data_IF_368243322168
#
_entry.id   IF_368243322168
#
_cell.length_a   1.000
_cell.length_b   1.000
_cell.length_c   1.000
_cell.angle_alpha   90.00
_cell.angle_beta   90.00
_cell.angle_gamma   90.00
#
_symmetry.space_group_name_H-M   'P 1'
#
loop_
_entity.id
_entity.type
_entity.pdbx_description
1 polymer ?
#
# COMPACT_ATOMS: atom_id res chain seq x y z
N UNK A 1 23.99 2.06 -8.27
CA UNK A 1 23.32 0.75 -8.35
C UNK A 1 23.55 -0.05 -7.54
N UNK A 2 22.23 -0.47 -6.51
CA UNK A 2 21.52 -1.54 -5.71
C UNK A 2 21.75 -2.85 -6.17
N UNK A 3 22.30 -4.09 -5.03
CA UNK A 3 22.89 -5.24 -5.30
C UNK A 3 21.15 -5.97 -5.12
N UNK A 4 20.73 -5.76 -6.57
CA UNK A 4 19.29 -6.66 -6.01
C UNK A 4 17.92 -5.89 -5.97
N UNK A 5 17.07 -6.62 -5.93
CA UNK A 5 15.36 -6.16 -6.48
C UNK A 5 14.61 -6.50 -5.17
N UNK A 6 13.54 -5.93 -4.63
CA UNK A 6 12.53 -6.66 -3.52
C UNK A 6 11.64 -6.12 -4.32
N UNK A 7 10.09 -6.91 -3.91
CA UNK A 7 8.87 -7.38 -4.30
C UNK A 7 8.01 -5.80 -3.29
N UNK A 8 7.75 -5.05 -3.89
CA UNK A 8 6.80 -4.15 -2.70
C UNK A 8 4.86 -4.91 -3.34
N UNK A 9 4.16 -5.00 -2.76
CA UNK A 9 2.92 -5.60 -2.82
C UNK A 9 1.91 -5.01 -2.41
N UNK A 10 0.56 -4.65 -2.89
CA UNK A 10 -0.94 -4.70 -2.25
C UNK A 10 -1.39 -6.20 -2.40
N UNK A 11 -2.14 -6.20 -0.86
CA UNK A 11 -2.80 -7.40 -0.88
C UNK A 11 -4.24 -6.85 -0.34
N UNK A 12 -5.32 -7.83 -1.50
CA UNK A 12 -6.95 -7.26 -1.00
C UNK A 12 -7.54 -8.84 -0.17
N UNK A 13 -7.94 -8.84 1.13
CA UNK A 13 -8.70 -9.90 1.12
C UNK A 13 -10.23 -9.79 0.45
N UNK A 14 -10.71 -10.77 -0.04
CA UNK A 14 -12.26 -10.48 -0.73
C UNK A 14 -13.05 -10.56 0.53
N UNK A 15 -13.17 -9.63 1.22
CA UNK A 15 -14.62 -9.58 2.24
C UNK A 15 -16.09 -8.94 1.50
N UNK A 16 -17.19 -9.79 2.26
CA UNK A 16 -18.33 -9.66 1.93
C UNK A 16 -18.83 -8.25 1.48
N UNK A 17 -17.89 -7.18 2.30
CA UNK A 17 -17.99 -5.75 2.55
C UNK A 17 -17.43 -5.24 0.56
N UNK A 18 -16.27 -5.84 0.34
CA UNK A 18 -15.49 -5.62 -0.87
C UNK A 18 -16.07 -6.60 -2.25
N UNK A 19 -17.04 -7.79 -1.68
CA UNK A 19 -17.37 -7.98 -2.93
C UNK A 19 -18.95 -6.99 -3.41
N UNK A 20 -19.74 -6.24 -2.23
CA UNK A 20 -20.76 -5.74 -2.57
C UNK A 20 -19.88 -4.35 -3.64
N UNK A 21 -19.13 -3.83 -3.09
CA UNK A 21 -18.42 -2.55 -3.82
C UNK A 21 -18.50 -2.70 -5.26
N UNK A 22 -17.20 -4.38 -5.33
CA UNK A 22 -17.58 -5.06 -6.89
C UNK A 22 -18.69 -4.46 -7.80
N UNK A 23 -19.94 -5.71 -7.00
CA UNK A 23 -21.04 -5.29 -7.30
C UNK A 23 -21.54 -4.49 -8.15
N UNK A 24 -21.93 -3.00 -6.78
CA UNK A 24 -22.24 -1.68 -7.45
C UNK A 24 -21.11 -1.10 -8.36
N UNK A 25 -19.71 -1.72 -8.77
CA UNK A 25 -18.89 -0.84 -8.99
C UNK A 25 -18.53 0.41 -8.53
N UNK A 26 -18.52 0.23 -6.76
CA UNK A 26 -18.09 1.24 -6.23
C UNK A 26 -16.22 1.30 -5.88
N UNK A 27 -15.64 0.75 -7.04
CA UNK A 27 -14.23 0.15 -7.00
C UNK A 27 -13.23 0.99 -6.49
N UNK A 28 -13.29 2.48 -6.55
CA UNK A 28 -13.04 3.75 -5.69
C UNK A 28 -13.08 3.50 -4.39
N UNK A 29 -13.58 3.15 -3.64
CA UNK A 29 -13.80 2.49 -2.19
C UNK A 29 -13.27 1.72 -1.62
N UNK A 30 -12.86 0.95 -2.64
CA UNK A 30 -11.84 -0.66 -2.10
C UNK A 30 -10.52 -0.11 -1.48
N UNK A 31 -9.76 1.12 -2.45
CA UNK A 31 -8.53 1.27 -1.21
C UNK A 31 -8.61 1.78 -0.19
N UNK A 32 -9.61 2.67 0.23
CA UNK A 32 -9.95 2.57 1.87
C UNK A 32 -10.57 1.54 2.92
N UNK A 33 -10.54 0.26 1.87
CA UNK A 33 -11.08 -0.55 2.72
C UNK A 33 -9.90 -1.64 2.77
N UNK A 34 -9.16 -1.48 2.00
CA UNK A 34 -7.50 -1.80 2.08
C UNK A 34 -6.87 -0.99 2.74
N UNK A 35 -6.88 -0.08 3.18
CA UNK A 35 -6.21 0.48 4.39
C UNK A 35 -6.88 0.46 5.87
N UNK A 36 -7.72 0.33 6.22
CA UNK A 36 -8.62 -0.21 7.15
C UNK A 36 -8.56 -1.45 7.51
N UNK A 37 -8.03 -2.46 6.33
CA UNK A 37 -8.20 -3.86 6.55
C UNK A 37 -6.99 -4.54 7.16
N UNK A 38 -5.99 -3.80 7.62
CA UNK A 38 -4.67 -4.50 8.53
C UNK A 38 -5.20 -5.11 9.22
N UNK A 39 -6.10 -5.18 9.99
CA UNK A 39 -6.57 -6.75 11.04
C UNK A 39 -7.10 -7.65 10.61
N UNK A 40 -7.55 -7.89 9.01
CA UNK A 40 -7.69 -9.29 8.65
C UNK A 40 -6.41 -8.96 7.56
N UNK A 41 -5.00 -8.92 7.52
CA UNK A 41 -4.30 -9.02 6.86
C UNK A 41 -4.20 -8.12 5.24
N UNK A 42 -4.56 -7.15 5.31
CA UNK A 42 -4.99 -6.50 4.37
C UNK A 42 -3.69 -5.80 4.16
N UNK A 43 -2.92 -4.89 3.03
CA UNK A 43 -1.61 -4.51 2.94
C UNK A 43 -1.97 -3.73 1.57
N UNK A 44 -2.15 -2.10 1.93
CA UNK A 44 -1.74 -1.21 0.53
C UNK A 44 -0.32 -1.17 0.39
N UNK A 45 -0.48 -0.80 -0.96
CA UNK A 45 1.06 -0.68 -1.87
C UNK A 45 1.85 0.45 -0.96
N UNK A 46 1.03 1.54 -0.52
CA UNK A 46 1.73 2.35 0.38
C UNK A 46 2.41 2.33 1.96
N UNK A 47 1.79 1.12 1.95
CA UNK A 47 2.54 0.85 3.56
C UNK A 47 2.66 -0.69 3.04
N UNK A 48 3.40 -1.01 2.00
CA UNK A 48 4.34 -2.11 1.98
C UNK A 48 5.34 -1.34 1.53
N UNK A 49 5.27 -0.36 0.60
CA UNK A 49 6.78 0.43 0.45
C UNK A 49 7.68 1.50 1.53
N UNK A 50 6.46 2.10 2.64
CA UNK A 50 6.42 2.55 4.00
C UNK A 50 7.55 1.17 4.78
N UNK A 51 6.93 -0.37 4.59
CA UNK A 51 7.65 -1.21 5.63
C UNK A 51 9.13 -1.32 4.79
N UNK A 52 9.32 -1.30 3.62
CA UNK A 52 10.38 -1.60 2.82
C UNK A 52 11.39 -0.75 3.03
N UNK A 53 11.02 0.62 3.45
CA UNK A 53 11.70 2.04 3.46
C UNK A 53 12.68 1.68 5.38
N UNK A 54 11.16 1.58 5.86
CA UNK A 54 11.64 0.93 7.45
C UNK A 54 12.41 0.13 7.53
N UNK A 55 12.33 -0.64 6.48
CA UNK A 55 13.30 -1.91 7.00
C UNK A 55 15.07 -1.48 6.23
N UNK A 56 15.12 -0.22 5.59
CA UNK A 56 16.39 -0.02 4.85
C UNK A 56 16.61 -0.65 3.30
N UNK A 57 15.52 -1.68 2.76
CA UNK A 57 15.63 -2.08 1.43
C UNK A 57 15.16 -1.38 0.30
N UNK A 58 15.16 -0.75 0.24
CA UNK A 58 14.69 0.80 -0.61
C UNK A 58 15.05 1.88 0.07
N UNK A 59 15.51 2.83 -1.00
CA UNK A 59 15.70 4.20 -0.23
C UNK A 59 14.23 4.92 -0.88
N UNK A 60 14.09 6.50 -0.12
CA UNK A 60 12.72 7.14 0.43
C UNK A 60 12.17 7.62 -1.06
N UNK A 61 13.29 7.82 -2.34
CA UNK A 61 13.38 8.23 -3.43
C UNK A 61 12.85 7.15 -4.42
N UNK A 62 12.97 6.04 -4.37
CA UNK A 62 12.51 4.54 -4.86
C UNK A 62 10.64 4.43 -4.01
N UNK A 63 10.67 5.05 -3.04
CA UNK A 63 9.57 4.59 -2.30
C UNK A 63 8.13 5.71 -3.11
N UNK A 64 9.00 7.08 -2.71
CA UNK A 64 8.46 7.90 -3.45
C UNK A 64 7.64 7.69 -5.01
N UNK A 65 9.03 7.36 -5.62
CA UNK A 65 8.59 7.09 -7.60
C UNK A 65 7.65 5.85 -7.88
N UNK A 66 7.17 5.67 -6.72
CA UNK A 66 6.27 4.47 -6.54
C UNK A 66 4.88 4.31 -5.85
N UNK A 67 5.05 5.08 -5.10
CA UNK A 67 3.58 5.72 -4.42
C UNK A 67 2.21 6.09 -5.12
N UNK A 68 1.37 5.52 -4.78
CA UNK A 68 -0.19 5.86 -4.91
C UNK A 68 -0.58 6.79 -4.24
N UNK A 69 0.03 7.30 -3.04
CA UNK A 69 -0.35 8.69 -2.60
C UNK A 69 0.94 9.58 -2.43
N UNK A 70 1.82 9.75 -2.86
CA UNK A 70 3.06 10.47 -2.92
C UNK A 70 3.37 11.24 -1.46
N UNK A 71 2.22 11.79 -1.42
CA UNK A 71 1.83 13.32 -0.44
C UNK A 71 1.72 12.60 0.98
N UNK A 72 1.05 11.99 0.99
CA UNK A 72 0.70 10.95 2.65
C UNK A 72 1.49 9.85 2.86
N UNK A 73 2.64 9.31 1.97
CA UNK A 73 3.90 8.37 1.72
C UNK A 73 4.93 9.25 2.67
N UNK A 74 4.85 10.33 2.14
CA UNK A 74 6.34 11.27 2.21
C UNK A 74 5.93 11.69 4.08
N UNK A 75 4.58 12.24 4.36
CA UNK A 75 4.49 12.44 5.58
C UNK A 75 4.52 11.27 6.66
N UNK A 76 4.08 10.28 5.95
CA UNK A 76 4.58 9.16 7.07
C UNK A 76 5.84 8.23 6.84
N UNK A 77 6.55 8.97 6.37
CA UNK A 77 8.18 8.69 5.97
C UNK A 77 8.53 10.21 7.53
N UNK A 78 7.95 10.91 7.37
CA UNK A 78 8.49 11.95 8.21
C UNK A 78 8.14 11.93 9.89
N UNK A 79 6.82 11.17 10.08
CA UNK A 79 6.80 11.40 11.53
C UNK A 79 7.24 9.41 12.13
#
# INVERSE_FOLDING_TARGET
SGKGRVAAYEIMIMTPAISNLIRERKTNRILSSIQTGTKLGMISMDQSLLNLYNAGKITGEDALARAANVEELRQRMLG
#
